data_IF_757056667121
#
_entry.id   IF_757056667121
#
_cell.length_a   1.000
_cell.length_b   1.000
_cell.length_c   1.000
_cell.angle_alpha   90.00
_cell.angle_beta   90.00
_cell.angle_gamma   90.00
#
_symmetry.space_group_name_H-M   'P 1'
#
loop_
_entity.id
_entity.type
_entity.pdbx_description
1 polymer ?
#
# COMPACT_ATOMS: atom_id res chain seq x y z
N UNK A 1 11.71 -7.60 -4.49
CA UNK A 1 11.36 -6.88 -2.76
C UNK A 1 10.49 -7.59 -2.75
N UNK A 2 10.16 -9.20 -2.09
CA UNK A 2 8.94 -9.67 -1.82
C UNK A 2 7.51 -9.28 -1.29
N UNK A 3 6.35 -9.03 -1.63
CA UNK A 3 5.33 -9.03 -1.34
C UNK A 3 5.19 -9.25 0.49
N UNK A 4 4.80 -8.56 1.28
CA UNK A 4 4.39 -8.39 2.17
C UNK A 4 3.03 -8.56 3.03
N UNK A 5 2.31 -9.58 3.72
CA UNK A 5 1.05 -9.08 4.04
C UNK A 5 0.75 -8.19 5.07
N UNK A 6 0.06 -7.34 5.91
CA UNK A 6 0.12 -6.39 6.42
C UNK A 6 -1.42 -6.81 7.34
N UNK A 7 -1.75 -8.11 7.53
CA UNK A 7 -3.14 -8.11 7.82
C UNK A 7 -3.95 -7.58 9.11
N UNK A 8 -4.33 -6.64 9.25
CA UNK A 8 -5.15 -5.44 9.86
C UNK A 8 -4.39 -4.76 10.40
N UNK A 9 -3.37 -4.56 9.46
CA UNK A 9 -3.29 -2.71 9.56
C UNK A 9 -3.74 -1.97 9.33
N UNK A 10 -3.98 -1.02 10.02
CA UNK A 10 -4.78 0.51 9.63
C UNK A 10 -3.74 1.16 10.91
N UNK A 11 -3.81 2.66 10.43
CA UNK A 11 -3.57 3.77 10.99
C UNK A 11 -4.27 5.02 9.88
N UNK A 12 -3.61 6.18 10.88
CA UNK A 12 -4.07 7.70 10.08
C UNK A 12 -2.90 8.27 9.63
N UNK A 13 -2.75 8.98 8.48
CA UNK A 13 -1.87 10.43 8.28
C UNK A 13 -2.08 11.30 9.39
N UNK A 14 -0.85 11.42 10.09
CA UNK A 14 -0.53 12.48 11.06
C UNK A 14 0.35 13.73 10.71
N UNK A 15 0.33 13.75 9.22
CA UNK A 15 0.36 15.25 8.18
C UNK A 15 -0.23 15.08 7.22
N UNK A 16 -0.53 16.22 6.50
CA UNK A 16 -0.92 16.32 5.01
C UNK A 16 0.28 15.68 3.81
N UNK A 17 -0.49 14.75 3.08
CA UNK A 17 -0.09 14.34 2.10
C UNK A 17 0.22 15.05 1.00
N UNK A 18 0.77 15.12 0.20
CA UNK A 18 0.94 16.00 -1.03
C UNK A 18 1.06 14.81 -1.87
N UNK A 19 0.43 15.06 -3.38
CA UNK A 19 0.41 13.83 -4.43
C UNK A 19 2.23 13.56 -5.07
N UNK A 20 3.12 14.69 -4.54
CA UNK A 20 4.52 14.43 -4.87
C UNK A 20 5.27 14.09 -3.99
N UNK A 21 4.68 14.12 -2.45
CA UNK A 21 5.36 13.20 -1.53
C UNK A 21 6.13 11.91 -1.50
N UNK A 22 6.96 11.32 -1.17
CA UNK A 22 7.53 10.04 -1.25
C UNK A 22 7.44 9.28 0.13
N UNK A 23 7.28 10.09 0.73
CA UNK A 23 7.20 9.60 2.59
C UNK A 23 5.70 9.74 3.09
N UNK A 24 5.53 8.55 3.74
CA UNK A 24 4.31 8.53 4.63
C UNK A 24 4.58 9.07 5.74
N UNK A 25 3.69 10.14 6.12
CA UNK A 25 3.01 11.14 7.77
C UNK A 25 2.15 9.99 8.19
N UNK A 26 2.77 9.16 8.93
CA UNK A 26 2.09 7.96 10.19
C UNK A 26 3.15 8.26 11.47
N UNK A 27 2.35 7.77 12.67
CA UNK A 27 2.92 8.11 13.82
C UNK A 27 3.95 6.65 14.23
N UNK A 28 3.20 5.61 13.33
CA UNK A 28 3.75 4.32 13.22
C UNK A 28 4.99 3.84 12.59
N UNK A 29 5.42 4.93 11.65
CA UNK A 29 6.47 4.79 10.39
C UNK A 29 7.17 3.28 11.03
N UNK A 30 8.16 3.32 11.72
CA UNK A 30 8.77 2.67 12.39
C UNK A 30 8.84 1.25 12.27
N UNK A 31 7.48 0.70 13.19
CA UNK A 31 7.07 -0.06 13.44
C UNK A 31 6.49 -0.91 12.30
N UNK A 32 5.95 0.03 11.12
CA UNK A 32 5.35 -0.11 9.66
C UNK A 32 7.03 -0.87 8.75
N UNK A 33 7.75 0.11 8.91
CA UNK A 33 9.04 -0.56 8.46
C UNK A 33 9.71 -1.87 9.09
N UNK A 34 9.91 -1.39 9.84
CA UNK A 34 10.35 -3.03 10.48
C UNK A 34 9.26 -4.76 9.91
N UNK A 35 8.04 -4.48 9.81
CA UNK A 35 7.28 -5.61 9.49
C UNK A 35 7.39 -5.85 7.75
N UNK A 36 7.75 -4.55 7.68
CA UNK A 36 7.80 -4.43 5.73
C UNK A 36 9.64 -5.18 5.77
N UNK A 37 10.40 -4.69 6.43
CA UNK A 37 11.65 -5.43 6.28
C UNK A 37 12.19 -5.10 4.75
N UNK A 38 13.11 -6.09 3.80
CA UNK A 38 13.45 -5.64 2.42
C UNK A 38 12.06 -5.81 1.68
N UNK A 39 10.66 -6.07 1.95
CA UNK A 39 9.80 -6.33 1.32
C UNK A 39 9.42 -5.00 0.97
N UNK A 40 7.93 -5.29 0.32
CA UNK A 40 6.70 -4.02 0.00
C UNK A 40 5.53 -4.62 0.45
N UNK A 41 4.35 -3.80 0.52
CA UNK A 41 2.71 -3.96 0.49
C UNK A 41 2.28 -3.28 -0.15
N UNK A 42 1.20 -3.20 -0.18
CA UNK A 42 0.48 -1.90 -1.01
C UNK A 42 -0.91 -1.60 0.26
N UNK A 43 -0.82 -0.30 0.32
CA UNK A 43 -1.98 0.51 1.40
C UNK A 43 -3.20 1.43 0.33
N UNK A 44 -3.99 1.43 0.92
CA UNK A 44 -5.27 2.17 0.54
C UNK A 44 -5.29 3.64 1.77
N UNK A 45 -4.83 4.53 0.64
CA UNK A 45 -5.18 6.09 1.44
C UNK A 45 -6.51 6.32 1.16
N UNK A 46 -7.57 6.90 2.25
CA UNK A 46 -8.90 7.09 1.64
C UNK A 46 -9.37 8.23 3.07
N UNK A 47 -9.51 9.21 2.35
CA UNK A 47 -10.56 10.42 3.34
C UNK A 47 -11.89 10.72 3.39
N UNK A 48 -13.01 9.79 3.09
CA UNK A 48 -14.21 9.66 2.54
C UNK A 48 -14.67 9.95 1.16
N UNK A 49 -13.04 11.53 0.41
CA UNK A 49 -14.25 12.10 -0.30
C UNK A 49 -13.49 11.25 -1.60
N UNK A 50 -12.31 10.28 -1.55
CA UNK A 50 -11.38 9.46 -2.42
C UNK A 50 -10.52 8.70 -2.08
N UNK A 51 -9.95 7.91 -2.62
CA UNK A 51 -8.64 7.14 -2.39
C UNK A 51 -7.82 6.79 -2.99
N UNK A 52 -6.61 6.07 -3.18
CA UNK A 52 -5.55 5.83 -3.36
C UNK A 52 -5.13 4.80 -3.41
N UNK A 53 -4.17 3.47 -3.87
CA UNK A 53 -3.41 2.70 -3.86
C UNK A 53 -1.62 2.82 -3.97
N UNK A 54 -0.94 3.30 -2.85
CA UNK A 54 0.34 3.19 -3.11
C UNK A 54 1.31 2.20 -2.33
N UNK A 55 2.65 1.47 -2.92
CA UNK A 55 3.18 0.60 -2.70
C UNK A 55 3.95 1.04 -1.98
N UNK A 56 4.07 0.64 -0.31
CA UNK A 56 5.21 1.00 0.90
C UNK A 56 6.18 0.39 0.44
N UNK A 57 7.41 0.94 1.22
CA UNK A 57 8.48 0.21 1.59
C UNK A 57 9.65 0.88 2.72
N UNK A 58 10.13 -0.05 2.98
CA UNK A 58 10.67 0.68 4.30
C UNK A 58 12.06 1.55 3.32
N UNK A 59 12.56 2.84 4.34
CA UNK A 59 13.02 3.02 4.04
C UNK A 59 14.35 3.62 5.39
N UNK A 60 15.05 2.50 6.08
CA UNK A 60 15.38 3.05 7.41
C UNK A 60 14.56 2.79 8.43
N UNK A 61 13.85 3.71 9.11
CA UNK A 61 13.26 3.80 10.31
C UNK A 61 11.79 4.42 9.86
N UNK A 62 11.93 4.60 8.53
CA UNK A 62 10.93 5.88 7.56
C UNK A 62 10.35 4.67 6.88
N UNK A 63 9.10 4.99 5.73
CA UNK A 63 7.93 4.77 4.84
C UNK A 63 8.15 5.33 3.71
N UNK A 64 8.60 4.66 2.72
CA UNK A 64 8.69 5.53 1.45
C UNK A 64 7.13 5.08 0.90
N UNK A 65 6.74 5.39 -0.35
CA UNK A 65 5.74 5.39 -1.14
C UNK A 65 5.54 5.67 -2.85
N UNK A 66 5.54 4.54 -3.29
CA UNK A 66 4.97 4.97 -4.84
C UNK A 66 3.17 4.83 -4.97
N UNK A 67 3.17 6.44 -5.36
CA UNK A 67 1.81 6.73 -6.11
C UNK A 67 1.68 5.90 -7.08
N UNK A 68 -0.04 6.16 -7.14
CA UNK A 68 -1.01 5.80 -8.68
C UNK A 68 -0.77 4.26 -8.86
N UNK A 69 -0.93 3.03 -7.79
CA UNK A 69 -1.17 1.68 -8.40
C UNK A 69 -2.06 1.82 -8.97
N UNK A 70 -2.46 0.79 -8.93
CA UNK A 70 -3.65 0.07 -9.60
C UNK A 70 -4.42 0.93 -10.67
N UNK A 71 -4.01 1.78 -11.22
CA UNK A 71 -4.86 2.63 -11.89
C UNK A 71 -5.23 3.65 -10.85
N UNK A 72 -4.87 3.99 -9.91
CA UNK A 72 -5.36 5.33 -8.88
C UNK A 72 -4.46 6.61 -9.09
N UNK A 73 -4.68 7.77 -9.07
CA UNK A 73 -4.26 8.44 -9.27
C UNK A 73 -3.38 9.31 -8.43
N UNK A 74 -2.38 9.70 -7.99
CA UNK A 74 -1.34 10.63 -7.12
C UNK A 74 -2.54 11.41 -6.63
N UNK A 75 -3.07 11.59 -5.43
CA UNK A 75 -3.74 13.00 -4.85
C UNK A 75 -3.27 13.40 -3.65
N UNK A 76 -3.40 14.53 -3.49
CA UNK A 76 -3.12 14.88 -1.83
C UNK A 76 -4.48 14.16 -0.83
N UNK A 77 -3.89 14.08 0.09
CA UNK A 77 -4.70 13.68 1.66
C UNK A 77 -4.28 14.62 2.55
N UNK A 78 -5.57 14.79 3.25
CA UNK A 78 -5.10 15.81 4.69
C UNK A 78 -5.25 14.86 5.75
N UNK A 79 -4.28 15.61 6.62
CA UNK A 79 -4.11 14.82 8.11
C UNK A 79 -5.17 14.25 8.68
N UNK A 80 -5.20 12.89 9.27
CA UNK A 80 -6.47 12.31 9.51
C UNK A 80 -7.04 11.58 8.45
N UNK A 81 -6.55 11.51 7.07
CA UNK A 81 -6.91 10.11 6.48
C UNK A 81 -6.64 9.25 7.07
N UNK A 82 -7.09 7.81 6.52
CA UNK A 82 -7.27 6.60 7.11
C UNK A 82 -6.44 6.08 6.18
N UNK A 83 -5.59 5.21 6.70
CA UNK A 83 -4.24 4.58 5.82
C UNK A 83 -4.86 3.10 6.09
N UNK A 84 -4.55 1.97 5.39
CA UNK A 84 -5.11 0.56 5.77
C UNK A 84 -4.33 -0.21 4.57
N UNK A 85 -4.35 -1.51 5.04
CA UNK A 85 -3.81 -2.74 4.17
C UNK A 85 -5.22 -3.49 3.75
N UNK A 86 -5.38 -3.33 2.53
CA UNK A 86 -6.44 -4.19 1.81
C UNK A 86 -6.08 -5.02 0.59
N UNK A 87 -6.71 -6.42 0.83
CA UNK A 87 -5.85 -6.92 -0.45
C UNK A 87 -6.48 -6.54 -1.37
N UNK A 88 -5.48 -6.36 -2.84
CA UNK A 88 -6.32 -5.52 -4.11
C UNK A 88 -5.27 -6.09 -5.01
N UNK A 89 -5.79 -5.33 -6.34
CA UNK A 89 -5.40 -6.14 -7.64
C UNK A 89 -3.93 -6.39 -7.51
N UNK A 90 -3.03 -5.18 -7.40
CA UNK A 90 -1.89 -4.89 -7.57
C UNK A 90 -1.06 -5.95 -6.16
N UNK A 91 -2.10 -6.22 -4.97
CA UNK A 91 -1.36 -7.45 -4.24
C UNK A 91 -1.23 -9.16 -4.74
N UNK A 92 -2.29 -9.29 -5.65
CA UNK A 92 -2.88 -10.67 -6.03
C UNK A 92 -1.82 -10.49 -7.52
N UNK A 93 -1.35 -9.64 -8.25
CA UNK A 93 -0.50 -9.09 -9.06
C UNK A 93 1.11 -9.53 -9.45
N UNK A 94 1.19 -9.28 -7.82
CA UNK A 94 2.61 -9.01 -7.28
C UNK A 94 2.62 -10.93 -6.73
N UNK A 95 1.93 -10.82 -6.13
CA UNK A 95 1.68 -12.78 -5.63
C UNK A 95 1.77 -13.86 -6.62
N UNK A 96 1.11 -13.72 -8.29
CA UNK A 96 0.71 -14.10 -9.04
C UNK A 96 -0.25 -14.99 -9.06
N UNK A 97 -1.10 -15.81 -9.50
CA UNK A 97 -1.45 -16.79 -10.10
C UNK A 97 -0.95 -18.43 -9.16
N UNK A 98 -1.22 -18.87 -8.39
CA UNK A 98 -0.62 -20.11 -8.33
C UNK A 98 -0.72 -21.04 -9.62
N UNK A 99 -0.25 -20.88 -10.56
CA UNK A 99 -0.83 -21.82 -11.60
C UNK A 99 0.64 -22.58 -12.26
N UNK A 100 1.30 -23.14 -11.21
CA UNK A 100 2.29 -24.62 -12.47
C UNK A 100 1.37 -25.51 -12.86
N UNK A 101 -0.74 -25.28 -13.17
CA UNK A 101 -1.20 -26.60 -13.71
C UNK A 101 -1.90 -25.24 -14.23
N UNK A 102 -2.12 -25.76 -15.79
CA UNK A 102 -3.05 -25.28 -16.47
C UNK A 102 -4.85 -25.44 -15.59
N UNK A 103 -5.18 -24.82 -16.23
CA UNK A 103 -7.14 -25.55 -16.41
C UNK A 103 -7.50 -24.72 -15.14
N UNK A 104 -8.27 -23.24 -15.05
CA UNK A 104 -9.59 -22.81 -14.68
C UNK A 104 -9.80 -22.17 -13.56
N UNK A 105 -8.79 -21.68 -12.86
CA UNK A 105 -9.14 -20.81 -11.38
C UNK A 105 -8.33 -19.12 -11.13
N UNK A 106 -8.33 -18.60 -12.42
CA UNK A 106 -8.11 -17.30 -12.55
C UNK A 106 -9.46 -16.98 -13.11
N UNK A 107 -10.11 -15.56 -12.08
CA UNK A 107 -11.25 -15.34 -12.36
C UNK A 107 -11.38 -14.31 -13.50
N UNK A 108 -11.69 -15.11 -14.85
CA UNK A 108 -12.10 -14.05 -16.39
C UNK A 108 -11.78 -12.96 -16.29
N UNK A 109 -11.36 -12.17 -17.50
CA UNK A 109 -12.01 -12.16 -18.64
C UNK A 109 -12.46 -13.38 -20.11
#
# INVERSE_FOLDING_TARGET
MSYVWLNGYSTSLNARLSSKDRLLPIDDAKALAEKLGDGHSYLLINDGTGAEIVKAVSFGTEVKIECGIDGTGAKAFPAGACVKWEFNKAAFDDLGCPSEEKNGCCCGE
#
